data_IF_868518576868
#
_entry.id   IF_868518576868
#
_cell.length_a   1.000
_cell.length_b   1.000
_cell.length_c   1.000
_cell.angle_alpha   90.00
_cell.angle_beta   90.00
_cell.angle_gamma   90.00
#
_symmetry.space_group_name_H-M   'P 1'
#
loop_
_entity.id
_entity.type
_entity.pdbx_description
1 polymer ?
#
# COMPACT_ATOMS: atom_id res chain seq x y z
N UNK A 1 -17.26 22.25 -24.76
CA UNK A 1 -17.64 20.09 -24.29
C UNK A 1 -16.67 20.54 -23.67
N UNK A 2 -17.76 19.93 -22.06
CA UNK A 2 -17.40 19.67 -20.62
C UNK A 2 -16.68 18.24 -21.51
N UNK A 3 -15.10 17.89 -20.95
CA UNK A 3 -14.66 16.40 -20.54
C UNK A 3 -15.29 15.37 -19.96
N UNK A 4 -15.80 14.59 -20.31
CA UNK A 4 -16.56 13.74 -19.18
C UNK A 4 -15.57 12.75 -18.88
N UNK A 5 -15.45 13.35 -18.13
CA UNK A 5 -14.64 12.97 -16.26
C UNK A 5 -14.95 11.58 -16.57
N UNK A 6 -14.35 10.62 -17.13
CA UNK A 6 -14.19 8.97 -17.11
C UNK A 6 -13.73 8.83 -16.26
N UNK A 7 -14.56 8.53 -15.18
CA UNK A 7 -14.19 8.07 -13.54
C UNK A 7 -12.62 6.87 -13.96
N UNK A 8 -11.94 7.09 -13.54
CA UNK A 8 -10.80 6.28 -12.92
C UNK A 8 -10.86 5.10 -12.91
N UNK A 9 -10.81 4.10 -13.76
CA UNK A 9 -11.21 2.82 -13.23
C UNK A 9 -9.85 2.26 -12.69
N UNK A 10 -9.15 2.66 -11.49
CA UNK A 10 -8.04 2.37 -10.87
C UNK A 10 -8.23 1.88 -9.28
N UNK A 11 -7.23 1.23 -9.33
CA UNK A 11 -7.46 0.28 -8.13
C UNK A 11 -5.72 0.59 -7.31
N UNK A 12 -5.69 1.18 -6.17
CA UNK A 12 -4.29 1.33 -5.75
C UNK A 12 -4.21 0.48 -4.63
N UNK A 13 -3.32 0.05 -4.59
CA UNK A 13 -2.67 -0.97 -3.19
C UNK A 13 -1.84 -0.39 -2.89
N UNK A 14 -1.60 0.56 -1.29
CA UNK A 14 -0.94 1.14 -0.68
C UNK A 14 -0.07 0.33 0.04
N UNK A 15 1.19 0.37 -0.01
CA UNK A 15 2.06 0.06 0.73
C UNK A 15 2.52 0.67 1.87
N UNK A 16 3.14 0.29 3.48
CA UNK A 16 3.88 0.85 4.05
C UNK A 16 4.19 2.16 4.07
N UNK A 17 5.33 2.08 3.46
CA UNK A 17 5.71 3.46 2.93
C UNK A 17 4.88 4.45 2.62
N UNK A 18 3.53 4.58 2.18
CA UNK A 18 2.78 5.90 2.08
C UNK A 18 2.07 5.62 3.13
N UNK A 19 1.88 4.54 3.85
CA UNK A 19 1.15 4.58 5.26
C UNK A 19 2.21 6.07 6.20
N UNK A 20 2.86 5.39 6.43
CA UNK A 20 4.11 6.26 6.95
C UNK A 20 3.86 7.33 6.94
N UNK A 21 3.34 7.92 5.70
CA UNK A 21 3.94 9.58 5.14
C UNK A 21 2.24 9.94 5.86
N UNK A 22 1.54 9.14 5.46
CA UNK A 22 -0.29 9.48 5.66
C UNK A 22 -0.27 9.81 7.44
N UNK A 23 0.61 9.00 8.27
CA UNK A 23 0.10 8.70 9.59
C UNK A 23 1.55 9.95 10.21
N UNK A 24 2.29 10.15 9.82
CA UNK A 24 3.49 11.11 9.93
C UNK A 24 4.05 10.70 10.97
N UNK A 25 4.76 9.07 10.46
CA UNK A 25 5.53 8.76 11.90
C UNK A 25 7.05 9.15 11.76
N UNK A 26 7.46 9.65 12.98
CA UNK A 26 8.61 10.21 13.18
C UNK A 26 10.08 9.44 12.45
N UNK A 27 10.67 10.15 11.99
CA UNK A 27 11.61 9.21 11.40
C UNK A 27 11.73 8.51 10.24
N UNK A 28 10.62 8.01 10.19
CA UNK A 28 10.43 7.39 8.56
C UNK A 28 8.95 8.61 7.60
N UNK A 29 9.22 9.58 7.41
CA UNK A 29 7.61 10.56 7.10
C UNK A 29 8.89 12.02 6.80
N UNK A 30 8.58 12.31 5.87
CA UNK A 30 9.17 13.43 5.48
C UNK A 30 7.96 14.55 4.94
N UNK A 31 8.21 16.32 4.85
CA UNK A 31 6.96 17.14 4.91
C UNK A 31 6.16 17.32 3.40
N UNK A 32 7.76 16.95 2.48
CA UNK A 32 7.43 17.54 1.30
C UNK A 32 6.19 15.65 0.44
N UNK A 33 7.01 14.76 0.87
CA UNK A 33 5.87 13.14 1.08
C UNK A 33 4.64 13.35 1.05
N UNK A 34 4.75 13.83 2.31
CA UNK A 34 3.22 13.84 3.24
C UNK A 34 2.42 14.30 2.77
N UNK A 35 2.71 16.12 2.33
CA UNK A 35 2.16 16.97 1.22
C UNK A 35 1.73 15.96 -0.17
N UNK A 36 2.37 15.81 -1.01
CA UNK A 36 2.46 14.90 -1.75
C UNK A 36 1.27 13.85 -2.17
N UNK A 37 1.40 13.05 -1.26
CA UNK A 37 0.86 12.14 -0.80
C UNK A 37 -0.40 11.83 -0.20
N UNK A 38 -0.43 12.86 0.61
CA UNK A 38 -1.81 13.53 0.94
C UNK A 38 -2.85 14.13 -0.23
N UNK A 39 -2.26 14.90 -1.13
CA UNK A 39 -3.16 15.84 -2.38
C UNK A 39 -3.65 14.30 -2.95
N UNK A 40 -2.82 13.52 -3.94
CA UNK A 40 -2.80 11.97 -4.32
C UNK A 40 -3.90 11.11 -3.50
N UNK A 41 -3.84 10.92 -2.24
CA UNK A 41 -4.98 10.21 -1.38
C UNK A 41 -6.06 10.73 -1.89
N UNK A 42 -6.42 12.18 -1.47
CA UNK A 42 -7.45 12.58 -1.72
C UNK A 42 -8.42 13.06 -3.19
N UNK A 43 -7.55 13.12 -3.89
CA UNK A 43 -7.31 13.11 -5.55
C UNK A 43 -7.95 11.58 -5.87
N UNK A 44 -7.62 10.42 -5.47
CA UNK A 44 -7.81 8.95 -5.14
C UNK A 44 -9.55 9.16 -4.88
N UNK A 45 -9.80 9.44 -3.82
CA UNK A 45 -10.98 9.21 -3.53
C UNK A 45 -12.21 10.01 -4.21
N UNK A 46 -11.88 11.44 -4.56
CA UNK A 46 -12.53 12.41 -5.72
C UNK A 46 -12.95 11.06 -6.87
N UNK A 47 -11.68 10.81 -7.73
CA UNK A 47 -11.91 9.65 -8.34
C UNK A 47 -12.35 8.78 -8.41
N UNK A 48 -13.35 8.18 -6.98
CA UNK A 48 -13.33 6.86 -6.83
C UNK A 48 -12.84 5.64 -6.93
N UNK A 49 -11.23 6.03 -7.51
CA UNK A 49 -10.44 4.93 -6.89
C UNK A 49 -10.71 4.02 -6.08
N UNK A 50 -10.70 2.58 -5.93
CA UNK A 50 -10.42 1.66 -5.25
C UNK A 50 -9.13 1.65 -4.68
N UNK A 51 -9.21 2.25 -3.18
CA UNK A 51 -7.76 1.84 -2.31
C UNK A 51 -7.50 0.73 -1.16
N UNK A 52 -7.21 0.01 -1.72
CA UNK A 52 -6.44 -1.45 -0.81
C UNK A 52 -5.04 -1.49 -0.06
N UNK A 53 -5.50 -1.70 1.38
CA UNK A 53 -4.10 -1.54 2.33
C UNK A 53 -4.27 -3.21 2.36
N UNK A 54 -3.14 -3.85 2.08
CA UNK A 54 -2.48 -5.72 2.32
C UNK A 54 -2.36 -5.44 4.21
N UNK A 55 -3.74 -6.23 4.70
CA UNK A 55 -2.81 -6.35 6.33
C UNK A 55 -1.46 -6.67 6.35
N UNK A 56 -0.43 -7.16 5.84
CA UNK A 56 0.93 -7.35 6.68
C UNK A 56 1.47 -5.61 6.31
N UNK A 57 1.06 -5.10 5.61
CA UNK A 57 1.58 -3.26 5.78
C UNK A 57 1.07 -2.89 6.80
N UNK A 58 0.61 -3.05 7.36
CA UNK A 58 -0.84 -2.46 8.64
C UNK A 58 0.27 -2.99 10.11
N UNK A 59 0.86 -4.28 9.84
CA UNK A 59 1.67 -4.66 11.25
C UNK A 59 3.07 -4.30 11.19
N UNK A 60 3.87 -4.01 9.95
CA UNK A 60 5.01 -3.21 9.77
C UNK A 60 4.75 -1.55 9.93
N UNK A 61 3.39 -0.97 9.43
CA UNK A 61 3.48 0.34 10.36
C UNK A 61 3.02 0.69 11.87
N UNK A 62 2.32 -0.95 12.61
CA UNK A 62 2.29 -1.09 13.97
C UNK A 62 4.30 -1.27 14.38
N UNK A 63 4.68 -1.89 13.67
CA UNK A 63 5.78 -1.86 14.62
C UNK A 63 6.92 -0.49 14.40
N UNK A 64 6.63 0.35 13.46
CA UNK A 64 7.24 1.71 13.22
C UNK A 64 6.35 2.68 14.47
N UNK A 65 5.86 1.90 14.49
CA UNK A 65 4.55 3.27 15.45
C UNK A 65 5.50 2.99 16.51
N UNK A 66 5.68 1.63 16.66
CA UNK A 66 5.64 0.93 18.38
C UNK A 66 7.46 1.95 18.74
N UNK A 67 8.30 1.42 17.63
CA UNK A 67 9.94 2.09 17.19
C UNK A 67 9.99 3.91 18.02
N UNK A 68 8.78 4.25 17.71
CA UNK A 68 8.62 5.55 17.96
C UNK A 68 9.17 6.13 19.43
N UNK A 69 10.51 7.04 19.20
CA UNK A 69 10.86 7.51 20.89
C UNK A 69 9.51 7.88 21.72
N UNK A 70 9.12 8.76 21.43
CA UNK A 70 8.73 10.04 22.34
C UNK A 70 7.13 8.99 22.28
N UNK A 71 7.26 8.81 23.79
CA UNK A 71 5.83 8.38 24.41
C UNK A 71 4.40 8.61 23.87
N UNK A 72 4.20 9.93 23.98
CA UNK A 72 3.16 11.02 24.00
C UNK A 72 3.11 10.49 22.04
N UNK A 73 3.81 10.58 21.63
CA UNK A 73 3.95 10.67 20.25
C UNK A 73 3.06 9.25 19.84
N UNK A 74 4.01 8.16 20.52
CA UNK A 74 3.72 6.95 20.04
C UNK A 74 1.96 6.39 20.13
N UNK A 75 1.68 6.99 21.73
CA UNK A 75 0.30 7.02 21.85
C UNK A 75 -0.78 7.14 20.97
N UNK A 76 -0.08 8.29 20.52
CA UNK A 76 -1.01 9.10 19.32
C UNK A 76 -1.32 8.38 18.12
N UNK A 77 -0.39 7.92 17.79
CA UNK A 77 0.03 7.60 16.68
C UNK A 77 -0.90 5.87 16.92
N UNK A 78 -0.61 5.04 17.56
CA UNK A 78 -1.71 4.06 18.06
C UNK A 78 -2.90 4.39 18.08
N UNK A 79 -3.25 5.42 18.63
CA UNK A 79 -5.12 5.32 18.49
C UNK A 79 -5.47 5.95 17.36
N UNK A 80 -4.45 6.80 17.09
CA UNK A 80 -5.07 7.38 15.25
C UNK A 80 -5.52 5.75 14.65
N UNK A 81 -4.51 5.08 14.46
CA UNK A 81 -4.69 3.83 14.49
C UNK A 81 -5.63 2.95 14.14
N UNK A 82 -6.30 2.59 15.37
CA UNK A 82 -7.32 2.47 15.96
C UNK A 82 -8.46 3.16 15.11
N UNK A 83 -8.39 4.19 15.24
CA UNK A 83 -9.71 4.84 14.95
C UNK A 83 -9.68 5.09 13.07
N UNK A 84 -8.82 4.83 12.10
CA UNK A 84 -8.33 4.83 11.06
C UNK A 84 -8.98 3.13 10.80
N UNK A 85 -8.92 2.10 11.58
CA UNK A 85 -8.89 0.73 11.01
C UNK A 85 -10.41 0.33 11.19
N UNK A 86 -10.84 0.74 12.39
CA UNK A 86 -11.98 0.66 12.82
C UNK A 86 -13.15 1.59 11.75
N UNK A 87 -12.92 3.09 11.50
CA UNK A 87 -13.50 3.30 10.21
C UNK A 87 -13.25 2.56 9.20
N UNK A 88 -12.02 1.84 8.48
CA UNK A 88 -12.28 1.05 6.97
C UNK A 88 -12.99 0.12 7.65
N UNK A 89 -12.67 -0.53 8.17
CA UNK A 89 -13.48 -2.69 9.12
C UNK A 89 -15.21 -1.44 8.87
N UNK A 90 -15.34 -0.60 9.49
CA UNK A 90 -16.98 -0.78 9.73
C UNK A 90 -17.70 -0.03 8.01
N UNK A 91 -17.29 0.64 7.71
CA UNK A 91 -17.38 1.53 5.86
C UNK A 91 -16.89 1.63 5.16
N UNK A 92 -15.68 0.47 5.02
CA UNK A 92 -14.96 0.51 4.12
C UNK A 92 -14.04 1.45 3.55
N UNK A 93 -14.15 2.52 3.88
CA UNK A 93 -13.25 3.57 3.66
C UNK A 93 -12.53 4.36 4.75
N UNK A 94 -11.10 5.06 4.46
CA UNK A 94 -11.01 5.78 2.93
C UNK A 94 -10.86 3.95 1.82
N UNK A 95 -9.76 3.12 2.78
CA UNK A 95 -9.36 1.70 2.40
C UNK A 95 -10.19 0.82 2.52
N UNK A 96 -10.44 -0.23 1.26
CA UNK A 96 -10.70 -1.43 2.08
C UNK A 96 -9.23 -2.47 2.27
N UNK A 97 -9.46 -2.97 3.70
CA UNK A 97 -8.19 -3.38 4.22
C UNK A 97 -8.80 -5.80 3.66
N UNK A 98 -7.32 -5.29 2.89
CA UNK A 98 -7.41 -6.66 2.31
C UNK A 98 -6.36 -7.96 3.42
N UNK A 99 -7.28 -8.57 3.76
CA UNK A 99 -6.57 -9.86 4.10
C UNK A 99 -6.02 -10.51 3.08
N UNK A 100 -4.41 -10.90 3.05
CA UNK A 100 -3.65 -12.02 2.19
C UNK A 100 -4.85 -12.81 1.84
N UNK A 101 -5.51 -12.85 0.78
CA UNK A 101 -6.27 -13.80 0.36
C UNK A 101 -5.70 -15.04 -0.55
N UNK A 102 -4.69 -15.10 0.72
CA UNK A 102 -3.57 -16.23 0.84
C UNK A 102 -4.50 -17.49 1.38
N UNK A 103 -5.29 -18.09 1.12
CA UNK A 103 -5.66 -19.27 2.66
C UNK A 103 -4.49 -19.71 2.40
N UNK A 104 -4.71 -20.63 3.61
CA UNK A 104 -3.46 -20.99 4.43
C UNK A 104 -2.66 -21.88 3.83
N UNK A 105 -2.99 -22.82 3.01
CA UNK A 105 -2.51 -23.60 2.06
C UNK A 105 -1.93 -22.89 0.91
N UNK A 106 -1.88 -21.66 0.53
CA UNK A 106 -1.22 -21.18 0.28
C UNK A 106 0.27 -20.38 -0.36
N UNK A 107 0.14 -20.45 1.40
CA UNK A 107 1.32 -19.68 2.31
C UNK A 107 2.60 -20.59 2.07
N UNK A 108 2.53 -21.62 1.78
CA UNK A 108 4.07 -21.80 1.09
C UNK A 108 4.11 -21.79 0.06
N UNK A 109 3.36 -21.71 -0.96
CA UNK A 109 3.94 -21.31 -2.45
C UNK A 109 4.25 -19.73 -2.39
N UNK A 110 3.66 -18.89 -1.61
CA UNK A 110 4.33 -17.63 -1.44
C UNK A 110 5.70 -17.41 -0.79
N UNK A 111 5.95 -18.37 0.51
CA UNK A 111 7.02 -18.16 0.62
C UNK A 111 8.21 -19.35 0.17
N UNK A 112 7.94 -19.89 -0.75
CA UNK A 112 8.85 -20.42 -1.65
C UNK A 112 8.83 -19.54 -2.67
N UNK A 113 8.12 -18.66 -3.55
CA UNK A 113 8.21 -17.79 -4.07
C UNK A 113 8.96 -16.31 -3.69
N UNK A 114 9.11 -16.38 -2.42
CA UNK A 114 9.96 -15.57 -1.64
C UNK A 114 11.15 -15.91 -1.58
N UNK A 115 11.64 -16.88 -1.09
CA UNK A 115 12.78 -17.72 -0.71
C UNK A 115 13.57 -17.75 -2.16
N UNK A 116 12.80 -18.57 -3.54
CA UNK A 116 13.56 -18.53 -4.22
C UNK A 116 13.66 -17.50 -5.57
N UNK A 117 12.95 -16.26 -5.28
CA UNK A 117 12.86 -15.13 -6.15
C UNK A 117 12.85 -13.95 -5.54
N UNK A 118 12.24 -13.18 -4.50
CA UNK A 118 12.13 -12.30 -3.76
C UNK A 118 13.16 -12.02 -3.10
N UNK A 119 14.01 -12.77 -2.31
CA UNK A 119 15.07 -12.08 -1.31
C UNK A 119 16.17 -12.24 -1.93
N UNK A 120 16.28 -13.80 -3.05
CA UNK A 120 17.56 -13.57 -3.88
C UNK A 120 17.92 -12.64 -5.01
N UNK A 121 17.22 -12.01 -5.53
CA UNK A 121 17.22 -11.13 -6.32
C UNK A 121 17.22 -9.72 -6.12
N UNK A 122 18.62 -9.37 -5.00
CA UNK A 122 18.93 -8.07 -4.60
C UNK A 122 19.14 -7.25 -5.58
N UNK A 123 19.22 -6.22 -5.52
CA UNK A 123 19.85 -4.88 -6.12
C UNK A 123 20.32 -3.83 -5.11
N UNK A 124 21.28 -3.56 -5.62
CA UNK A 124 21.96 -2.46 -4.97
C UNK A 124 21.76 -2.70 -3.62
N UNK A 125 22.06 -3.89 -2.76
CA UNK A 125 22.04 -4.45 -1.74
C UNK A 125 20.79 -4.66 -1.02
N UNK A 126 19.58 -3.88 -1.66
CA UNK A 126 18.22 -4.30 -1.12
C UNK A 126 17.47 -5.62 -1.70
N UNK A 127 16.79 -6.50 -0.56
CA UNK A 127 16.21 -6.97 -1.64
C UNK A 127 14.23 -7.30 -1.42
N UNK A 128 14.19 -7.68 -1.58
CA UNK A 128 11.89 -7.45 -0.75
C UNK A 128 11.43 -8.52 -0.20
N UNK A 129 11.13 -7.44 0.76
CA UNK A 129 10.57 -8.07 2.20
C UNK A 129 9.31 -9.25 1.77
N UNK A 130 9.22 -9.63 2.47
CA UNK A 130 7.74 -10.87 2.62
C UNK A 130 6.50 -9.80 2.15
N UNK A 131 6.94 -8.47 2.97
CA UNK A 131 5.62 -7.59 3.05
C UNK A 131 5.19 -7.42 1.52
N UNK A 132 6.37 -6.55 0.83
CA UNK A 132 6.57 -6.58 -0.45
C UNK A 132 6.56 -7.58 -1.44
N UNK A 133 6.68 -8.40 -0.86
CA UNK A 133 6.20 -9.91 -2.29
C UNK A 133 4.55 -10.26 -1.84
N UNK A 134 4.00 -9.90 -0.49
CA UNK A 134 2.42 -9.94 -0.39
C UNK A 134 1.88 -8.85 -0.89
N UNK A 135 2.60 -7.59 -1.01
CA UNK A 135 1.64 -6.48 -1.84
C UNK A 135 1.60 -6.87 -3.08
N UNK A 136 3.07 -7.33 -3.85
CA UNK A 136 3.09 -7.71 -5.39
C UNK A 136 1.90 -8.88 -5.79
N UNK A 137 1.83 -9.56 -4.73
CA UNK A 137 0.99 -10.93 -5.41
C UNK A 137 -0.76 -10.13 -4.93
N UNK A 138 -0.96 -9.25 -3.98
CA UNK A 138 -1.74 -8.91 -3.74
C UNK A 138 -2.62 -7.84 -5.11
N UNK A 139 -1.44 -7.00 -5.58
CA UNK A 139 -1.78 -6.39 -6.32
C UNK A 139 -2.24 -7.01 -8.33
N UNK A 140 -1.42 -8.08 -8.20
CA UNK A 140 -1.77 -9.01 -9.12
C UNK A 140 -3.16 -10.17 -9.38
N UNK A 141 -3.29 -10.04 -8.02
CA UNK A 141 -4.68 -10.79 -7.70
C UNK A 141 -5.63 -9.90 -8.01
N UNK A 142 -5.83 -8.68 -7.43
CA UNK A 142 -6.70 -7.68 -7.86
C UNK A 142 -6.84 -7.21 -9.64
N UNK A 143 -5.49 -6.99 -10.37
CA UNK A 143 -5.68 -7.04 -11.67
C UNK A 143 -6.33 -8.14 -12.26
N UNK A 144 -6.10 -9.38 -11.76
CA UNK A 144 -7.21 -10.38 -12.48
C UNK A 144 -8.20 -10.71 -12.26
N UNK A 145 -8.61 -10.20 -11.11
CA UNK A 145 -10.16 -10.53 -10.76
C UNK A 145 -10.93 -9.14 -11.33
N UNK A 146 -10.31 -8.34 -12.05
CA UNK A 146 -11.15 -7.13 -12.89
C UNK A 146 -10.35 -6.78 -13.97
N UNK A 147 -9.80 -7.86 -14.40
CA UNK A 147 -9.07 -8.18 -16.25
C UNK A 147 -10.11 -7.47 -16.98
N UNK A 148 -11.08 -8.32 -16.91
CA UNK A 148 -12.19 -8.20 -17.72
C UNK A 148 -12.70 -6.38 -17.87
N UNK A 149 -12.97 -5.70 -16.85
CA UNK A 149 -13.34 -4.64 -16.51
C UNK A 149 -12.38 -3.09 -16.77
N UNK A 150 -11.47 -3.41 -17.25
CA UNK A 150 -10.37 -2.70 -17.53
C UNK A 150 -9.76 -1.87 -17.00
N UNK A 151 -9.71 -2.25 -15.75
CA UNK A 151 -8.96 -1.59 -14.04
C UNK A 151 -7.58 -1.70 -14.35
N UNK A 152 -7.20 -0.48 -14.13
CA UNK A 152 -5.45 -0.32 -14.17
C UNK A 152 -4.98 -0.47 -12.51
N UNK A 153 -4.05 -1.14 -12.04
CA UNK A 153 -3.73 -1.57 -10.52
C UNK A 153 -2.10 -1.07 -10.71
N UNK A 154 -2.50 -0.08 -9.57
CA UNK A 154 -0.87 0.44 -9.14
C UNK A 154 -0.47 0.26 -7.61
N UNK A 155 0.43 -0.06 -7.59
CA UNK A 155 1.23 -0.44 -6.05
C UNK A 155 1.72 1.45 -5.75
N UNK A 156 1.48 1.76 -5.22
CA UNK A 156 1.85 3.20 -4.33
C UNK A 156 2.47 3.00 -2.75
N UNK A 157 3.82 3.22 -3.12
CA UNK A 157 4.83 2.83 -2.31
C UNK A 157 6.13 3.85 -2.73
N UNK A 158 6.63 4.07 -2.10
CA UNK A 158 8.23 5.35 -2.01
C UNK A 158 9.13 3.96 -2.17
N UNK A 159 9.09 2.92 -2.28
CA UNK A 159 10.17 1.94 -2.76
C UNK A 159 10.15 1.57 -4.46
N UNK A 160 11.15 1.61 -4.84
CA UNK A 160 11.57 1.94 -6.56
C UNK A 160 11.56 0.57 -6.63
N UNK A 161 12.00 -0.41 -6.28
CA UNK A 161 11.91 -1.92 -6.96
C UNK A 161 10.33 -2.88 -6.19
N UNK A 162 9.73 -1.92 -5.20
CA UNK A 162 8.60 -2.68 -5.01
C UNK A 162 7.80 -2.01 -6.39
N UNK A 163 7.44 -1.19 -6.82
CA UNK A 163 7.27 -0.41 -7.68
C UNK A 163 7.68 -0.95 -8.94
N UNK A 164 8.50 -1.33 -8.93
CA UNK A 164 9.03 -1.87 -10.66
C UNK A 164 8.41 -3.34 -10.60
N UNK A 165 7.26 -3.88 -9.79
CA UNK A 165 6.60 -5.18 -9.87
C UNK A 165 5.67 -5.01 -9.52
N UNK A 166 4.78 -3.66 -10.09
CA UNK A 166 3.61 -3.94 -10.40
C UNK A 166 2.75 -4.17 -11.54
N UNK A 167 1.50 -4.86 -11.64
CA UNK A 167 0.95 -5.14 -12.77
C UNK A 167 0.70 -4.35 -13.77
N UNK A 168 0.11 -2.97 -13.60
CA UNK A 168 0.42 -1.65 -14.75
C UNK A 168 1.47 -0.68 -14.17
N UNK A 169 1.82 -0.07 -15.64
CA UNK A 169 2.36 1.45 -15.28
C UNK A 169 1.50 2.36 -14.62
N UNK A 170 2.03 3.46 -13.95
CA UNK A 170 1.22 4.08 -13.26
C UNK A 170 2.49 5.76 -14.02
N UNK A 171 1.43 6.61 -14.34
CA UNK A 171 1.77 7.49 -14.84
C UNK A 171 2.03 8.47 -13.66
N UNK A 172 3.43 9.16 -13.62
CA UNK A 172 4.09 9.75 -13.00
C UNK A 172 4.05 9.31 -11.45
N UNK A 173 4.43 8.43 -10.91
CA UNK A 173 4.39 7.64 -9.63
C UNK A 173 5.43 8.71 -9.04
N UNK A 174 4.89 8.86 -7.19
CA UNK A 174 5.50 9.75 -6.06
C UNK A 174 6.39 8.55 -5.47
N UNK A 175 7.86 8.69 -5.81
CA UNK A 175 9.38 7.78 -4.89
C UNK A 175 9.69 8.04 -3.93
N UNK A 176 9.20 9.79 -3.87
CA UNK A 176 10.22 10.60 -2.60
C UNK A 176 10.89 11.36 -3.25
#
# INVERSE_FOLDING_TARGET
MAKKSSLSRSILVIDTSYLLELFRVPGHSEEKAIREIRIRHEQAIKDKAMLFVPLPCIFELGNHIADVRDETRRKALAHFLVQTIQTCVERSTPWTITPPEIVIEDLPKLLAHFANQSVIQCRDGKCMGLVDTSTVHEAQRLKDARKSLGYKVHIWTKDKRLKENEPDPEDNPFLG
#
